data_IF_086824687611
#
_entry.id   IF_086824687611
#
_cell.length_a   1.000
_cell.length_b   1.000
_cell.length_c   1.000
_cell.angle_alpha   90.00
_cell.angle_beta   90.00
_cell.angle_gamma   90.00
#
_symmetry.space_group_name_H-M   'P 1'
#
loop_
_entity.id
_entity.type
_entity.pdbx_description
1 polymer ?
#
# COMPACT_ATOMS: atom_id res chain seq x y z
N UNK A 1 21.94 20.51 -18.63
CA UNK A 1 20.38 20.08 -18.04
C UNK A 1 20.15 21.07 -16.79
N UNK A 2 20.80 20.15 -15.73
CA UNK A 2 20.93 20.71 -14.12
C UNK A 2 21.14 21.48 -14.14
N UNK A 3 22.09 21.81 -15.53
CA UNK A 3 23.21 23.34 -14.80
C UNK A 3 21.84 24.37 -15.03
N UNK A 4 21.11 24.45 -15.71
CA UNK A 4 19.83 25.25 -15.46
C UNK A 4 19.12 25.06 -14.65
N UNK A 5 18.59 24.87 -13.38
CA UNK A 5 18.05 24.91 -12.58
C UNK A 5 18.81 26.01 -11.31
N UNK A 6 17.92 27.55 -10.96
CA UNK A 6 18.50 28.26 -10.37
C UNK A 6 18.39 27.98 -8.80
N UNK A 7 19.40 28.60 -8.19
CA UNK A 7 19.27 28.21 -6.86
C UNK A 7 18.31 28.90 -6.18
N UNK A 8 17.83 29.80 -6.68
CA UNK A 8 16.42 30.54 -5.57
C UNK A 8 15.24 30.64 -6.11
N UNK A 9 15.18 29.03 -7.81
CA UNK A 9 13.75 29.15 -8.67
C UNK A 9 12.92 28.06 -7.56
N UNK A 10 11.80 28.42 -7.98
CA UNK A 10 10.46 27.11 -7.12
C UNK A 10 11.20 26.10 -7.86
N UNK A 11 11.68 25.51 -8.97
CA UNK A 11 12.45 24.41 -9.03
C UNK A 11 13.41 23.69 -8.63
N UNK A 12 14.38 24.97 -7.73
CA UNK A 12 15.31 24.31 -7.09
C UNK A 12 14.71 23.23 -6.02
N UNK A 13 14.16 24.67 -5.23
CA UNK A 13 13.24 24.22 -4.06
C UNK A 13 12.32 22.94 -4.23
N UNK A 14 11.87 22.54 -5.24
CA UNK A 14 11.00 21.80 -5.16
C UNK A 14 11.74 20.08 -5.33
N UNK A 15 12.74 20.53 -5.90
CA UNK A 15 14.05 19.43 -6.35
C UNK A 15 14.60 19.01 -5.20
N UNK A 16 14.78 19.75 -4.32
CA UNK A 16 15.59 20.01 -2.90
C UNK A 16 14.71 19.22 -1.79
N UNK A 17 13.58 19.84 -2.12
CA UNK A 17 12.53 19.15 -0.68
C UNK A 17 11.91 17.49 -1.51
N UNK A 18 11.81 17.35 -2.64
CA UNK A 18 11.57 16.13 -2.85
C UNK A 18 13.14 15.02 -2.65
N UNK A 19 14.48 15.72 -2.70
CA UNK A 19 15.55 15.12 -2.27
C UNK A 19 15.88 14.69 -0.81
N UNK A 20 15.61 15.29 0.08
CA UNK A 20 15.08 15.52 1.33
C UNK A 20 14.16 15.41 2.54
N UNK A 21 13.11 15.63 1.65
CA UNK A 21 11.99 15.65 2.52
C UNK A 21 11.09 14.38 2.29
N UNK A 22 10.83 14.94 0.92
CA UNK A 22 9.50 13.95 0.01
C UNK A 22 9.95 12.25 0.26
N UNK A 23 11.05 12.27 0.49
CA UNK A 23 11.40 10.45 0.43
C UNK A 23 10.34 9.80 -0.52
N UNK A 24 10.95 9.76 -1.41
CA UNK A 24 9.69 9.44 -2.29
C UNK A 24 10.15 7.84 -2.22
N UNK A 25 11.77 7.86 -2.14
CA UNK A 25 12.31 6.17 -2.84
C UNK A 25 11.73 5.12 -1.03
N UNK A 26 11.92 5.92 -0.44
CA UNK A 26 11.31 5.36 1.12
C UNK A 26 10.18 4.49 1.05
N UNK A 27 9.10 5.18 0.70
CA UNK A 27 7.63 5.07 0.18
C UNK A 27 7.34 4.08 -0.56
N UNK A 28 7.84 3.68 -1.54
CA UNK A 28 8.23 3.34 -2.65
C UNK A 28 8.70 1.80 -2.21
N UNK A 29 9.87 1.62 -1.68
CA UNK A 29 10.03 0.45 -0.46
C UNK A 29 9.31 -0.24 0.35
N UNK A 30 8.87 0.62 1.00
CA UNK A 30 7.66 0.34 1.52
C UNK A 30 6.29 -0.10 0.95
N UNK A 31 5.88 0.33 -0.20
CA UNK A 31 4.52 -0.18 -0.51
C UNK A 31 4.81 -1.34 -2.18
N UNK A 32 6.52 -1.22 -2.15
CA UNK A 32 6.44 -2.22 -3.07
C UNK A 32 7.13 -3.08 -2.90
N UNK A 33 7.10 -4.01 -1.46
CA UNK A 33 7.00 -5.38 -0.92
C UNK A 33 5.85 -6.26 -1.88
N UNK A 34 6.95 -7.27 -1.70
CA UNK A 34 5.52 -7.96 -2.64
C UNK A 34 4.74 -8.53 -2.00
N UNK A 35 3.57 -8.36 -2.90
CA UNK A 35 1.94 -8.36 -2.36
C UNK A 35 1.44 -7.31 -1.41
N UNK A 36 1.94 -6.81 -1.03
CA UNK A 36 1.43 -6.03 0.47
C UNK A 36 0.57 -5.44 -0.39
N UNK A 37 0.51 -4.84 -1.08
CA UNK A 37 -0.27 -3.87 -1.99
C UNK A 37 -1.37 -4.16 -2.76
N UNK A 38 -1.15 -5.78 -2.84
CA UNK A 38 -2.77 -6.52 -3.33
C UNK A 38 -3.36 -7.44 -2.62
N UNK A 39 -3.18 -7.13 -1.25
CA UNK A 39 -3.30 -7.76 -0.14
C UNK A 39 -4.19 -6.36 1.00
N UNK A 40 -3.40 -5.25 0.65
CA UNK A 40 -4.28 -4.00 0.78
C UNK A 40 -5.72 -4.04 0.10
N UNK A 41 -5.44 -4.12 -1.16
CA UNK A 41 -6.54 -3.91 -2.11
C UNK A 41 -8.03 -5.06 -1.91
N UNK A 42 -7.13 -6.28 -1.82
CA UNK A 42 -7.80 -7.20 -1.35
C UNK A 42 -9.09 -6.99 -0.13
N UNK A 43 -8.35 -6.68 1.14
CA UNK A 43 -9.09 -6.51 2.38
C UNK A 43 -9.94 -5.18 2.13
N UNK A 44 -10.00 -4.03 1.10
CA UNK A 44 -10.62 -3.26 0.67
C UNK A 44 -11.68 -3.67 0.18
N UNK A 45 -12.23 -4.65 -0.64
CA UNK A 45 -12.97 -5.18 -1.64
C UNK A 45 -13.64 -6.44 -0.98
N UNK A 46 -13.72 -6.31 0.37
CA UNK A 46 -14.21 -7.39 1.52
C UNK A 46 -13.58 -8.57 1.60
N UNK A 47 -12.76 -8.52 0.97
CA UNK A 47 -11.34 -9.84 1.44
C UNK A 47 -10.90 -9.82 2.53
N UNK A 48 -11.86 -9.89 3.57
CA UNK A 48 -11.13 -9.03 5.02
C UNK A 48 -10.86 -10.51 6.39
N UNK A 49 -10.68 -11.18 6.14
CA UNK A 49 -10.21 -12.23 7.13
C UNK A 49 -8.87 -13.08 6.60
N UNK A 50 -8.31 -13.48 7.69
CA UNK A 50 -6.88 -14.53 7.17
C UNK A 50 -6.83 -15.26 6.19
N UNK A 51 -8.19 -15.83 6.35
CA UNK A 51 -8.28 -17.45 5.81
C UNK A 51 -8.76 -17.19 4.24
N UNK A 52 -9.40 -16.05 4.31
CA UNK A 52 -10.11 -15.35 2.96
C UNK A 52 -9.21 -15.09 1.82
N UNK A 53 -8.11 -14.10 2.34
CA UNK A 53 -7.22 -13.62 1.83
C UNK A 53 -5.97 -14.51 1.55
N UNK A 54 -5.67 -15.50 2.50
CA UNK A 54 -4.91 -16.49 2.01
C UNK A 54 -5.30 -17.36 0.93
N UNK A 55 -6.39 -17.54 0.69
CA UNK A 55 -7.56 -18.79 -0.54
C UNK A 55 -7.03 -17.60 -1.66
N UNK A 56 -7.08 -16.13 -1.85
CA UNK A 56 -7.03 -15.38 -3.24
C UNK A 56 -5.18 -15.91 -3.10
N UNK A 57 -4.41 -15.67 -2.11
CA UNK A 57 -3.23 -16.14 -2.70
C UNK A 57 -2.49 -17.46 -2.37
N UNK A 58 -2.84 -18.82 -2.75
CA UNK A 58 -2.58 -19.97 -2.31
C UNK A 58 -1.42 -20.06 -2.20
N UNK A 59 -0.28 -19.32 -3.19
CA UNK A 59 1.19 -19.69 -3.19
C UNK A 59 1.78 -18.87 -2.23
N UNK A 60 1.23 -17.99 -1.43
CA UNK A 60 2.02 -17.21 -0.56
C UNK A 60 1.66 -17.78 0.99
N UNK A 61 2.99 -18.23 1.91
CA UNK A 61 3.04 -18.32 2.81
C UNK A 61 2.41 -17.78 4.22
N UNK A 62 1.79 -18.32 4.95
CA UNK A 62 1.31 -17.87 6.18
C UNK A 62 1.96 -16.88 6.95
N UNK A 63 3.19 -17.30 6.96
CA UNK A 63 4.06 -16.11 7.70
C UNK A 63 4.74 -15.06 6.55
N UNK A 64 4.34 -15.08 5.06
CA UNK A 64 4.36 -13.75 4.69
C UNK A 64 3.28 -13.19 4.73
N UNK A 65 2.27 -13.86 4.81
CA UNK A 65 0.93 -12.92 4.68
C UNK A 65 0.84 -12.35 6.05
N UNK A 66 1.06 -13.09 7.16
CA UNK A 66 1.24 -12.48 8.57
C UNK A 66 2.06 -10.95 8.27
N UNK A 67 3.22 -11.51 7.87
CA UNK A 67 4.06 -10.19 8.11
C UNK A 67 3.64 -9.27 7.17
N UNK A 68 2.85 -9.11 6.27
CA UNK A 68 2.54 -8.38 5.10
C UNK A 68 1.34 -7.45 5.96
N UNK A 69 0.49 -8.20 6.56
CA UNK A 69 -1.00 -7.54 7.58
C UNK A 69 0.15 -6.84 8.57
N UNK A 70 1.02 -7.55 9.43
CA UNK A 70 1.71 -6.88 10.16
C UNK A 70 2.11 -5.65 10.05
N UNK A 71 2.91 -5.26 9.19
CA UNK A 71 2.85 -4.02 8.08
C UNK A 71 2.15 -2.98 7.65
N UNK A 72 0.77 -3.39 7.33
CA UNK A 72 -0.21 -2.66 7.02
C UNK A 72 -0.70 -1.99 8.23
N UNK A 73 -0.74 -3.18 9.36
CA UNK A 73 -1.40 -2.74 10.08
C UNK A 73 -0.17 -1.48 11.27
N UNK A 74 0.87 -1.77 11.36
CA UNK A 74 1.90 -0.48 12.35
C UNK A 74 1.96 0.67 10.81
N UNK A 75 1.01 1.16 9.75
CA UNK A 75 1.55 1.71 8.96
C UNK A 75 0.36 1.96 9.02
N UNK A 76 -0.60 1.69 9.88
CA UNK A 76 -2.10 2.36 9.97
C UNK A 76 -2.93 2.71 8.74
N UNK A 77 -2.36 1.59 7.42
CA UNK A 77 -3.22 1.57 5.99
C UNK A 77 -4.40 0.59 6.80
N UNK A 78 -4.28 -0.49 7.20
CA UNK A 78 -5.72 -1.12 8.51
C UNK A 78 -5.40 -0.93 9.27
N UNK A 79 -7.35 -1.44 9.55
CA UNK A 79 -7.20 -2.19 11.41
C UNK A 79 -8.24 -3.09 11.50
N UNK A 80 -7.64 -3.92 13.03
CA UNK A 80 -8.66 -4.73 12.78
C UNK A 80 -9.50 -4.69 14.52
N UNK A 81 -10.80 -5.50 14.18
CA UNK A 81 -11.52 -5.67 14.69
C UNK A 81 -12.28 -6.39 14.91
N UNK A 82 -13.03 -6.99 16.07
CA UNK A 82 -13.94 -7.97 16.15
C UNK A 82 -14.94 -8.51 15.12
N UNK A 83 -15.81 -9.50 15.00
CA UNK A 83 -17.29 -9.48 14.37
C UNK A 83 -17.98 -10.20 15.54
N UNK A 84 -19.16 -9.14 15.88
CA UNK A 84 -19.71 -9.43 16.67
C UNK A 84 -20.39 -10.45 16.60
N UNK A 85 -20.97 -11.19 17.55
CA UNK A 85 -21.91 -12.36 17.48
C UNK A 85 -20.98 -13.55 16.93
N UNK A 86 -19.92 -13.58 17.11
CA UNK A 86 -19.23 -14.92 16.75
C UNK A 86 -18.69 -15.82 17.70
N UNK A 87 -18.80 -16.89 17.74
CA UNK A 87 -18.13 -18.00 18.95
C UNK A 87 -17.50 -18.89 18.19
N UNK A 88 -16.33 -19.24 18.09
CA UNK A 88 -15.20 -18.63 19.18
C UNK A 88 -14.86 -16.83 17.96
N UNK A 89 -14.88 -15.81 18.76
CA UNK A 89 -14.53 -14.57 18.14
C UNK A 89 -13.72 -14.74 17.02
N UNK A 90 -14.24 -14.25 15.89
CA UNK A 90 -14.21 -13.91 15.00
C UNK A 90 -13.04 -12.76 14.98
N UNK A 91 -12.22 -12.31 13.96
CA UNK A 91 -11.36 -10.49 13.68
C UNK A 91 -11.78 -10.82 12.33
N UNK A 92 -11.70 -9.61 11.62
CA UNK A 92 -11.99 -8.78 10.12
C UNK A 92 -11.10 -7.26 10.37
N UNK A 93 -10.15 -7.28 9.20
CA UNK A 93 -9.73 -6.21 9.09
C UNK A 93 -10.16 -5.21 8.09
N UNK A 94 -10.02 -4.21 7.97
CA UNK A 94 -10.87 -3.30 7.58
C UNK A 94 -9.77 -1.84 6.70
N UNK A 95 -10.18 -1.11 5.98
CA UNK A 95 -8.91 -0.05 5.25
C UNK A 95 -9.15 1.32 6.10
N UNK A 96 -8.29 1.64 6.52
CA UNK A 96 -8.36 3.36 6.94
C UNK A 96 -8.38 3.60 5.60
N UNK A 97 -8.53 5.29 5.91
CA UNK A 97 -8.82 6.31 5.40
C UNK A 97 -7.59 6.62 4.73
N UNK A 98 -6.13 6.82 5.11
CA UNK A 98 -5.21 6.51 4.38
C UNK A 98 -4.83 5.65 3.52
N UNK A 99 -5.57 4.08 4.07
CA UNK A 99 -5.42 3.21 3.15
C UNK A 99 -5.83 3.43 1.39
N UNK A 100 -7.21 3.76 1.90
CA UNK A 100 -7.69 4.06 0.86
C UNK A 100 -6.99 4.68 -0.18
N UNK A 101 -6.77 6.00 0.63
CA UNK A 101 -5.87 6.94 -0.03
C UNK A 101 -4.89 6.42 -0.77
N UNK A 102 -4.22 5.83 -0.36
CA UNK A 102 -3.33 4.51 -1.20
C UNK A 102 -3.03 3.88 -2.28
N UNK A 103 -4.40 3.55 -2.29
CA UNK A 103 -5.12 2.43 -3.25
C UNK A 103 -5.47 3.21 -3.81
N UNK A 104 -5.76 4.52 -4.33
CA UNK A 104 -6.15 5.31 -5.60
C UNK A 104 -5.10 5.39 -6.22
N UNK A 105 -3.98 5.83 -5.30
CA UNK A 105 -2.77 5.96 -5.73
C UNK A 105 -2.14 4.90 -6.86
N UNK A 106 -2.27 3.56 -6.23
CA UNK A 106 -2.08 2.27 -6.87
C UNK A 106 -2.65 2.23 -7.82
N UNK A 107 -3.90 2.44 -7.71
CA UNK A 107 -5.13 2.24 -9.14
C UNK A 107 -4.78 2.80 -10.13
N UNK A 108 -3.99 4.56 -9.85
CA UNK A 108 -3.79 5.02 -10.74
C UNK A 108 -2.12 4.75 -11.85
N UNK A 109 -1.55 4.30 -10.53
CA UNK A 109 -0.50 3.78 -11.09
C UNK A 109 -0.45 2.61 -12.30
N UNK A 110 -1.75 1.36 -11.60
CA UNK A 110 -1.73 0.29 -12.53
C UNK A 110 -2.18 0.90 -13.79
N UNK A 111 -3.53 2.26 -13.65
CA UNK A 111 -3.49 2.36 -15.37
C UNK A 111 -2.75 2.83 -16.21
N UNK A 112 -1.70 3.67 -15.47
CA UNK A 112 -0.43 4.37 -16.27
C UNK A 112 0.47 2.74 -16.81
N UNK A 113 0.01 1.74 -15.81
CA UNK A 113 1.51 0.41 -16.29
C UNK A 113 -0.04 -0.12 -17.95
N UNK A 114 -1.01 0.27 -17.57
CA UNK A 114 -1.92 -0.27 -18.73
C UNK A 114 -1.52 -0.09 -20.04
N UNK A 115 -1.90 1.50 -19.89
CA UNK A 115 -1.62 2.86 -21.01
C UNK A 115 -0.19 2.40 -21.55
N UNK A 116 0.59 2.22 -20.83
CA UNK A 116 2.07 2.51 -21.73
C UNK A 116 3.06 1.05 -21.79
N UNK A 117 3.03 0.12 -21.03
CA UNK A 117 3.56 -1.15 -20.92
C UNK A 117 2.96 -2.59 -21.57
N UNK A 118 1.33 -2.17 -21.37
CA UNK A 118 0.93 -3.08 -22.57
C UNK A 118 0.43 -3.09 -23.80
N UNK A 119 1.28 -2.06 -24.92
CA UNK A 119 1.29 -1.74 -25.53
C UNK A 119 1.69 -2.96 -27.04
#
# INVERSE_FOLDING_TARGET
MASEIKVQSSNYENLRILAEYCNVNEILKRIGLRWKMQILYCISEDVYQFTKIKKVFPTLSDQVLAKRISELSEEALIYKSEIPNTTPQQLKYSVTEKGMDLIRIILDLNSWGDKWENQ
#
